data_IF_254694361183
#
_entry.id   IF_254694361183
#
_cell.length_a   1.000
_cell.length_b   1.000
_cell.length_c   1.000
_cell.angle_alpha   90.00
_cell.angle_beta   90.00
_cell.angle_gamma   90.00
#
_symmetry.space_group_name_H-M   'P 1'
#
loop_
_entity.id
_entity.type
_entity.pdbx_description
1 polymer ?
#
# COMPACT_ATOMS: atom_id res chain seq x y z
N UNK A 1 28.30 -2.33 -17.58
CA UNK A 1 28.51 -1.26 -17.15
C UNK A 1 28.74 -1.21 -15.71
N UNK A 2 27.76 -1.63 -14.88
CA UNK A 2 27.78 -2.45 -13.61
C UNK A 2 28.85 -2.81 -12.85
N UNK A 3 29.44 -3.84 -13.53
CA UNK A 3 30.77 -4.75 -13.32
C UNK A 3 32.09 -3.79 -12.92
N UNK A 4 32.17 -2.79 -12.87
CA UNK A 4 33.07 -2.32 -13.29
C UNK A 4 33.74 -1.36 -12.00
N UNK A 5 32.46 -1.47 -11.22
CA UNK A 5 32.32 -0.47 -9.72
C UNK A 5 32.33 -1.44 -8.60
N UNK A 6 32.57 -2.73 -8.70
CA UNK A 6 32.54 -3.79 -7.96
C UNK A 6 31.17 -4.57 -7.07
N UNK A 7 30.67 -5.00 -8.10
CA UNK A 7 29.29 -5.61 -7.77
C UNK A 7 28.90 -6.25 -6.83
N UNK A 8 29.63 -6.15 -5.96
CA UNK A 8 29.76 -6.51 -4.17
C UNK A 8 29.02 -5.49 -3.43
N UNK A 9 28.85 -4.60 -3.87
CA UNK A 9 28.01 -3.43 -3.23
C UNK A 9 27.21 -2.83 -3.98
N UNK A 10 25.62 -3.82 -3.81
CA UNK A 10 24.61 -2.94 -4.52
C UNK A 10 23.93 -2.18 -4.10
N UNK A 11 24.61 -1.36 -2.93
CA UNK A 11 24.03 -0.18 -2.12
C UNK A 11 24.96 0.60 -1.49
N UNK A 12 26.47 0.71 -2.28
CA UNK A 12 27.48 1.82 -1.91
C UNK A 12 26.52 3.27 -2.00
N UNK A 13 27.11 4.70 -1.41
CA UNK A 13 27.22 5.67 -1.79
C UNK A 13 27.07 6.07 -3.42
N UNK A 14 28.36 5.86 -4.15
CA UNK A 14 28.81 5.96 -5.03
C UNK A 14 27.64 5.56 -6.29
N UNK A 15 27.15 4.08 -5.84
CA UNK A 15 26.59 3.63 -6.97
C UNK A 15 25.08 4.45 -6.57
N UNK A 16 25.05 5.00 -5.53
CA UNK A 16 23.34 5.48 -5.83
C UNK A 16 23.35 7.23 -6.12
N UNK A 17 24.38 7.67 -6.26
CA UNK A 17 24.76 8.47 -6.85
C UNK A 17 24.70 8.70 -8.48
N UNK A 18 25.59 7.74 -8.89
CA UNK A 18 25.22 7.71 -10.11
C UNK A 18 23.98 7.12 -10.90
N UNK A 19 23.42 6.04 -9.95
CA UNK A 19 22.27 5.84 -10.48
C UNK A 19 21.30 7.18 -10.56
N UNK A 20 21.15 7.92 -9.23
CA UNK A 20 20.51 8.96 -9.51
C UNK A 20 20.71 9.77 -10.57
N UNK A 21 22.01 10.28 -10.85
CA UNK A 21 22.39 11.42 -11.64
C UNK A 21 22.07 10.50 -13.13
N UNK A 22 21.66 9.45 -13.59
CA UNK A 22 21.27 8.40 -14.20
C UNK A 22 19.97 8.57 -14.60
N UNK A 23 18.94 8.36 -13.23
CA UNK A 23 17.72 8.45 -13.34
C UNK A 23 17.47 9.69 -13.32
N UNK A 24 17.94 10.90 -13.30
CA UNK A 24 17.18 11.82 -13.54
C UNK A 24 17.26 12.76 -15.02
N UNK A 25 18.50 12.17 -15.44
CA UNK A 25 18.64 12.83 -17.07
C UNK A 25 18.05 11.53 -17.84
N UNK A 26 17.19 10.55 -17.78
CA UNK A 26 16.83 9.68 -18.04
C UNK A 26 14.66 10.53 -18.11
N UNK A 27 14.46 10.81 -17.28
CA UNK A 27 13.24 11.55 -16.52
C UNK A 27 13.01 12.70 -17.53
N UNK A 28 14.27 13.85 -17.75
CA UNK A 28 14.43 14.97 -18.25
C UNK A 28 14.34 14.72 -19.71
N UNK A 29 15.16 13.67 -19.94
CA UNK A 29 15.23 13.48 -21.79
C UNK A 29 14.37 13.31 -22.30
N UNK A 30 13.34 12.44 -21.53
CA UNK A 30 12.17 11.32 -21.88
C UNK A 30 10.90 11.57 -21.04
N UNK A 31 10.78 12.62 -20.96
CA UNK A 31 9.61 12.77 -19.96
C UNK A 31 7.89 12.29 -20.52
N UNK A 32 7.62 12.05 -21.48
CA UNK A 32 6.61 11.15 -21.98
C UNK A 32 6.56 9.75 -21.72
N UNK A 33 7.82 8.99 -21.94
CA UNK A 33 8.06 7.64 -22.03
C UNK A 33 7.71 7.77 -20.19
N UNK A 34 8.26 8.31 -19.93
CA UNK A 34 8.30 8.39 -18.17
C UNK A 34 7.12 8.25 -17.58
N UNK A 35 6.00 9.08 -18.33
CA UNK A 35 5.04 8.98 -17.75
C UNK A 35 3.95 7.89 -18.17
N UNK A 36 3.89 7.77 -19.47
CA UNK A 36 3.54 6.17 -20.04
C UNK A 36 3.78 5.17 -19.05
N UNK A 37 5.13 5.14 -18.32
CA UNK A 37 5.56 4.19 -17.39
C UNK A 37 4.73 4.23 -16.27
N UNK A 38 4.73 5.47 -15.89
CA UNK A 38 3.70 5.75 -14.48
C UNK A 38 2.49 5.70 -14.66
N UNK A 39 2.02 6.15 -15.74
CA UNK A 39 0.33 5.32 -16.06
C UNK A 39 0.12 4.00 -16.10
N UNK A 40 0.82 3.36 -16.92
CA UNK A 40 1.03 1.62 -17.07
C UNK A 40 0.61 1.17 -15.62
N UNK A 41 1.79 1.54 -15.07
CA UNK A 41 1.80 1.40 -13.86
C UNK A 41 0.65 1.53 -12.35
N UNK A 42 0.30 3.01 -12.74
CA UNK A 42 -0.73 3.07 -11.37
C UNK A 42 -2.15 2.45 -12.06
N UNK A 43 -2.50 1.96 -13.64
CA UNK A 43 -3.53 1.12 -13.90
C UNK A 43 -3.27 -0.05 -13.75
N UNK A 44 -2.15 -0.30 -13.89
CA UNK A 44 -1.91 -1.94 -13.01
C UNK A 44 -2.68 -2.63 -11.73
N UNK A 45 -2.61 -1.47 -11.01
CA UNK A 45 -3.54 -1.23 -9.73
C UNK A 45 -4.89 -2.09 -9.76
N UNK A 46 -5.29 -1.46 -11.39
CA UNK A 46 -6.87 -1.58 -11.28
C UNK A 46 -7.06 -2.72 -12.42
N UNK A 47 -6.22 -3.52 -12.25
CA UNK A 47 -6.38 -5.11 -13.33
C UNK A 47 -7.46 -6.01 -12.48
N UNK A 48 -7.96 -6.80 -13.19
CA UNK A 48 -9.43 -7.81 -12.56
C UNK A 48 -8.65 -8.96 -11.87
N UNK A 49 -7.26 -9.66 -12.40
CA UNK A 49 -6.44 -10.21 -12.42
C UNK A 49 -5.26 -9.91 -11.57
N UNK A 50 -4.62 -9.87 -10.23
CA UNK A 50 -3.58 -9.58 -10.43
C UNK A 50 -2.66 -10.35 -11.46
N UNK A 51 -2.12 -9.57 -12.47
CA UNK A 51 -0.55 -10.69 -12.48
C UNK A 51 0.29 -10.44 -11.96
N UNK A 52 1.45 -11.39 -12.14
CA UNK A 52 1.79 -11.73 -11.44
C UNK A 52 3.15 -10.97 -12.07
N UNK A 53 3.65 -9.98 -11.10
CA UNK A 53 4.39 -8.80 -11.21
C UNK A 53 5.34 -8.63 -9.71
N UNK A 54 6.24 -8.15 -9.58
CA UNK A 54 7.45 -7.98 -11.27
C UNK A 54 7.74 -9.30 -11.94
N UNK A 55 8.01 -10.69 -11.10
CA UNK A 55 8.00 -11.83 -10.90
C UNK A 55 7.14 -12.85 -10.06
N UNK A 56 7.25 -13.77 -10.46
CA UNK A 56 6.19 -15.32 -9.83
C UNK A 56 7.18 -15.41 -7.87
N UNK A 57 8.09 -15.02 -7.70
CA UNK A 57 8.74 -15.69 -6.97
C UNK A 57 8.30 -14.14 -5.53
N UNK A 58 8.35 -12.62 -6.28
CA UNK A 58 7.50 -11.96 -5.28
C UNK A 58 6.30 -12.04 -5.31
N UNK A 59 5.63 -12.57 -6.43
CA UNK A 59 4.13 -12.92 -6.23
C UNK A 59 3.79 -13.41 -5.42
N UNK A 60 4.83 -14.92 -5.25
CA UNK A 60 4.22 -16.09 -4.02
C UNK A 60 4.65 -15.60 -2.80
N UNK A 61 5.51 -14.43 -2.36
CA UNK A 61 5.45 -14.23 -1.09
C UNK A 61 4.37 -13.65 -0.52
N UNK A 62 3.29 -13.10 -0.87
CA UNK A 62 1.93 -12.39 -1.03
C UNK A 62 0.71 -13.83 -0.87
N UNK A 63 1.17 -14.82 -0.95
CA UNK A 63 0.31 -16.20 -0.72
C UNK A 63 0.52 -16.93 0.66
N UNK A 64 -1.02 -16.79 0.89
CA UNK A 64 -1.06 -17.83 2.73
C UNK A 64 -0.60 -19.33 2.08
N UNK A 65 0.07 -19.58 1.85
CA UNK A 65 0.26 -21.76 2.05
C UNK A 65 0.31 -22.05 3.14
N UNK A 66 -1.14 -23.14 2.77
CA UNK A 66 -1.34 -23.87 3.81
C UNK A 66 -0.31 -25.45 4.10
N UNK A 67 1.16 -24.75 3.60
CA UNK A 67 2.01 -26.02 3.41
C UNK A 67 3.11 -25.56 3.27
N UNK A 68 4.45 -25.47 4.11
CA UNK A 68 5.93 -25.26 4.18
C UNK A 68 6.48 -25.23 2.89
N UNK A 69 6.74 -24.50 1.93
CA UNK A 69 8.09 -25.47 0.95
C UNK A 69 9.26 -25.60 1.21
N UNK A 70 9.38 -26.59 0.54
CA UNK A 70 10.89 -27.46 0.61
C UNK A 70 11.54 -27.29 -0.60
N UNK A 71 13.02 -27.56 0.12
CA UNK A 71 14.21 -26.97 -0.96
C UNK A 71 14.47 -27.78 -1.67
N UNK A 72 15.10 -27.70 -2.71
CA UNK A 72 15.86 -28.77 -3.68
C UNK A 72 16.61 -30.31 -2.91
N UNK A 73 16.90 -30.02 -1.68
CA UNK A 73 17.54 -30.75 -0.84
C UNK A 73 16.22 -31.70 -0.07
N UNK A 74 15.02 -31.31 0.18
CA UNK A 74 14.23 -31.97 0.87
C UNK A 74 13.81 -31.53 1.91
N UNK A 75 14.59 -30.11 2.27
CA UNK A 75 14.16 -29.74 3.79
C UNK A 75 12.98 -28.38 4.03
N UNK A 76 12.87 -27.63 4.86
CA UNK A 76 12.03 -26.39 4.50
C UNK A 76 13.02 -25.70 4.54
N UNK A 77 12.08 -24.82 3.54
CA UNK A 77 12.48 -23.81 2.74
C UNK A 77 12.89 -23.09 3.85
N UNK A 78 14.55 -22.15 4.18
CA UNK A 78 14.56 -21.65 5.26
C UNK A 78 14.23 -20.16 4.89
N UNK A 79 14.27 -19.09 5.91
CA UNK A 79 14.03 -18.33 5.95
C UNK A 79 15.67 -17.07 4.91
N UNK A 80 14.98 -16.43 3.69
CA UNK A 80 16.27 -16.16 3.13
C UNK A 80 17.09 -15.29 4.14
N UNK A 81 18.26 -15.35 3.92
CA UNK A 81 19.82 -14.95 4.56
C UNK A 81 19.71 -13.33 4.56
N UNK A 82 19.01 -12.42 4.75
CA UNK A 82 18.70 -10.95 4.54
C UNK A 82 19.91 -10.53 5.48
N UNK A 83 20.86 -9.73 5.54
CA UNK A 83 21.24 -8.38 6.27
C UNK A 83 19.96 -7.63 6.63
N UNK A 84 20.16 -7.32 7.94
CA UNK A 84 19.15 -6.06 7.99
C UNK A 84 20.25 -4.86 7.98
N UNK A 85 19.15 -3.48 7.64
CA UNK A 85 19.72 -2.64 7.74
C UNK A 85 20.57 -2.32 8.71
N UNK A 86 20.77 -2.57 9.92
CA UNK A 86 21.60 -2.49 11.13
C UNK A 86 23.02 -3.28 10.64
N UNK A 87 22.90 -4.32 10.00
CA UNK A 87 23.90 -5.61 9.96
C UNK A 87 24.17 -6.44 10.41
N UNK A 88 22.73 -6.87 11.35
CA UNK A 88 22.24 -8.13 11.60
C UNK A 88 21.93 -8.98 10.61
N UNK A 89 21.51 -10.39 10.80
CA UNK A 89 21.48 -10.92 10.16
C UNK A 89 20.10 -11.90 10.66
N UNK A 90 18.87 -11.98 9.41
CA UNK A 90 17.93 -12.52 9.67
C UNK A 90 17.33 -13.70 10.51
N UNK A 91 18.52 -14.39 10.38
CA UNK A 91 18.61 -16.07 10.37
C UNK A 91 19.20 -16.11 12.55
N UNK A 92 19.92 -15.19 12.70
CA UNK A 92 20.54 -14.93 13.96
C UNK A 92 19.42 -13.68 14.87
N UNK A 93 18.94 -13.04 14.54
CA UNK A 93 18.30 -12.19 14.97
C UNK A 93 16.63 -13.16 15.23
N UNK A 94 16.08 -14.17 14.24
CA UNK A 94 15.24 -14.80 14.52
C UNK A 94 14.96 -15.70 15.29
N UNK A 95 16.79 -16.45 15.68
CA UNK A 95 16.88 -17.56 16.62
C UNK A 95 16.49 -16.86 17.91
N UNK A 96 17.34 -15.72 18.34
CA UNK A 96 17.62 -14.79 19.46
C UNK A 96 16.39 -14.53 20.13
N UNK A 97 15.10 -14.18 18.83
CA UNK A 97 13.62 -14.17 19.26
C UNK A 97 13.03 -15.06 19.65
N UNK A 98 13.36 -15.81 18.84
CA UNK A 98 12.41 -17.04 18.92
C UNK A 98 12.85 -18.72 19.88
N UNK A 99 13.97 -18.39 20.56
CA UNK A 99 14.79 -18.88 21.26
C UNK A 99 15.12 -20.29 20.60
N UNK A 100 15.60 -20.91 19.31
CA UNK A 100 15.05 -21.76 18.67
C UNK A 100 15.35 -22.05 17.29
N UNK A 101 15.21 -22.60 16.14
CA UNK A 101 15.84 -22.13 14.84
C UNK A 101 14.79 -21.81 14.54
N UNK A 102 14.94 -20.78 13.80
CA UNK A 102 14.24 -20.07 12.13
C UNK A 102 13.40 -20.23 11.31
N UNK A 103 12.63 -21.55 11.79
CA UNK A 103 11.69 -22.33 10.76
C UNK A 103 10.45 -21.99 10.68
N UNK A 104 9.75 -21.77 9.63
CA UNK A 104 8.55 -21.05 8.99
C UNK A 104 7.78 -22.65 9.39
N UNK A 105 7.00 -22.46 10.75
CA UNK A 105 6.07 -23.42 11.05
C UNK A 105 4.25 -22.83 10.16
N UNK A 106 3.89 -24.16 9.86
CA UNK A 106 2.10 -23.84 9.51
C UNK A 106 1.46 -23.92 10.21
N UNK A 107 0.58 -23.80 11.04
CA UNK A 107 -0.15 -24.16 12.67
C UNK A 107 -1.97 -24.17 11.50
N UNK A 108 -2.02 -25.63 11.63
CA UNK A 108 -3.76 -25.89 11.07
C UNK A 108 -4.30 -25.90 12.42
N UNK A 109 -5.74 -25.50 12.44
CA UNK A 109 -6.62 -24.90 11.38
C UNK A 109 -6.28 -23.65 10.59
N UNK A 110 -5.46 -23.01 11.06
CA UNK A 110 -5.27 -21.30 10.84
C UNK A 110 -5.51 -21.18 9.49
N UNK A 111 -3.89 -21.83 9.17
CA UNK A 111 -3.35 -21.51 7.67
C UNK A 111 -4.25 -21.58 6.75
N UNK A 112 -4.99 -23.00 6.70
CA UNK A 112 -6.24 -23.62 6.00
C UNK A 112 -6.92 -21.70 5.49
N UNK A 113 -7.88 -21.82 6.85
CA UNK A 113 -8.67 -20.32 6.64
C UNK A 113 -8.05 -19.61 6.39
N UNK A 114 -6.97 -18.74 6.35
CA UNK A 114 -6.20 -17.44 5.64
C UNK A 114 -5.94 -18.24 4.30
N UNK A 115 -5.76 -18.90 4.04
CA UNK A 115 -5.84 -19.88 2.34
C UNK A 115 -7.04 -19.62 1.95
N UNK A 116 -7.83 -19.65 2.27
CA UNK A 116 -9.40 -20.10 1.81
C UNK A 116 -10.11 -18.69 1.86
N UNK A 117 -9.44 -17.64 2.97
CA UNK A 117 -9.71 -16.66 2.81
C UNK A 117 -9.14 -15.61 1.80
N UNK A 118 -7.98 -15.93 1.72
CA UNK A 118 -7.42 -14.63 0.12
C UNK A 118 -8.04 -15.33 -0.66
N UNK A 119 -8.02 -17.07 -0.86
CA UNK A 119 -8.98 -16.58 -2.95
C UNK A 119 -10.43 -16.11 -2.70
N UNK A 120 -11.49 -15.48 -1.41
CA UNK A 120 -12.66 -15.50 -1.90
C UNK A 120 -12.54 -14.10 -1.49
N UNK A 121 -11.66 -13.75 -0.46
CA UNK A 121 -12.21 -12.28 0.10
C UNK A 121 -10.34 -11.02 -0.27
N UNK A 122 -10.50 -11.26 -1.45
CA UNK A 122 -9.42 -9.89 -1.70
C UNK A 122 -10.26 -8.95 -2.87
N UNK A 123 -10.17 -7.69 -2.71
CA UNK A 123 -10.33 -6.75 -3.30
C UNK A 123 -9.59 -6.50 -4.71
N UNK A 124 -11.05 -6.77 -5.78
CA UNK A 124 -10.42 -6.89 -6.99
C UNK A 124 -9.79 -5.53 -7.36
N UNK A 125 -8.89 -5.27 -8.60
CA UNK A 125 -8.49 -4.10 -8.63
C UNK A 125 -9.64 -2.91 -9.14
N UNK A 126 -10.12 -3.77 -10.05
CA UNK A 126 -11.31 -2.80 -10.83
C UNK A 126 -12.40 -2.76 -10.00
N UNK A 127 -12.35 -3.29 -8.43
CA UNK A 127 -13.73 -2.91 -7.30
C UNK A 127 -13.32 -1.72 -6.55
N UNK A 128 -11.71 -1.20 -6.55
CA UNK A 128 -10.67 -0.31 -6.09
C UNK A 128 -11.12 0.72 -6.97
N UNK A 129 -10.89 0.56 -8.59
CA UNK A 129 -11.60 1.61 -9.52
C UNK A 129 -12.44 1.93 -9.07
N UNK A 130 -13.94 1.76 -9.46
CA UNK A 130 -15.08 1.83 -8.72
C UNK A 130 -15.07 2.72 -7.77
N UNK A 131 -14.66 2.08 -6.34
CA UNK A 131 -14.63 2.94 -5.35
C UNK A 131 -13.95 4.15 -5.45
N UNK A 132 -13.06 4.42 -5.64
CA UNK A 132 -12.37 5.68 -6.36
C UNK A 132 -12.99 6.73 -7.18
N UNK A 133 -13.84 6.23 -7.90
CA UNK A 133 -14.97 6.99 -8.95
C UNK A 133 -15.98 7.16 -8.30
N UNK A 134 -16.25 6.73 -7.80
CA UNK A 134 -17.69 7.03 -6.24
C UNK A 134 -17.00 7.98 -5.60
N UNK A 135 -15.65 7.91 -5.37
CA UNK A 135 -14.96 8.84 -4.63
C UNK A 135 -14.90 10.67 -5.10
N UNK A 136 -14.16 10.31 -6.49
CA UNK A 136 -14.39 11.49 -7.50
C UNK A 136 -15.46 12.26 -8.06
N UNK A 137 -16.13 11.34 -8.23
CA UNK A 137 -17.89 11.97 -8.23
C UNK A 137 -18.60 12.62 -7.31
N UNK A 138 -17.98 12.38 -5.77
CA UNK A 138 -18.17 12.75 -4.83
C UNK A 138 -17.40 14.42 -4.33
N UNK A 139 -16.23 14.63 -5.23
CA UNK A 139 -14.89 16.01 -5.47
C UNK A 139 -15.42 16.90 -6.42
N UNK A 140 -15.96 16.06 -7.60
CA UNK A 140 -16.84 17.03 -8.23
C UNK A 140 -18.11 17.63 -8.08
N UNK A 141 -19.11 17.06 -8.01
CA UNK A 141 -20.13 17.62 -6.58
C UNK A 141 -19.82 18.74 -6.35
N UNK A 142 -18.76 18.75 -5.96
CA UNK A 142 -18.55 19.75 -4.48
C UNK A 142 -17.32 20.80 -4.84
N UNK A 143 -17.10 20.82 -6.35
CA UNK A 143 -16.08 21.30 -6.49
C UNK A 143 -15.81 23.08 -6.50
N UNK A 144 -17.05 23.36 -6.45
CA UNK A 144 -17.28 24.55 -5.60
C UNK A 144 -17.22 25.06 -4.27
N UNK A 145 -16.85 23.93 -3.15
CA UNK A 145 -16.42 23.49 -2.22
C UNK A 145 -15.07 22.91 -1.61
N UNK A 146 -14.02 23.31 -3.09
CA UNK A 146 -12.82 22.41 -3.03
C UNK A 146 -13.00 21.35 -2.55
N UNK A 147 -14.11 20.39 -3.16
CA UNK A 147 -14.25 18.76 -3.36
C UNK A 147 -15.01 18.72 -1.87
N UNK A 148 -14.87 19.61 -1.10
CA UNK A 148 -15.10 19.24 0.68
C UNK A 148 -14.65 18.26 1.40
N UNK A 149 -15.10 17.34 2.19
CA UNK A 149 -14.70 16.09 3.13
C UNK A 149 -14.28 15.11 2.50
N UNK A 150 -14.29 15.31 1.19
CA UNK A 150 -14.12 13.92 0.24
C UNK A 150 -12.71 13.97 -0.42
N UNK A 151 -12.44 15.28 -0.64
CA UNK A 151 -11.05 15.65 -1.26
C UNK A 151 -9.79 14.88 -0.67
N UNK A 152 -9.73 15.28 0.43
CA UNK A 152 -8.21 14.57 1.21
C UNK A 152 -8.33 13.58 1.40
N UNK A 153 -9.38 12.40 1.75
CA UNK A 153 -9.17 10.65 1.65
C UNK A 153 -8.89 10.54 -0.17
N UNK A 154 -9.67 11.17 -0.90
CA UNK A 154 -9.56 10.66 -2.11
C UNK A 154 -8.34 11.39 -2.65
N UNK A 155 -7.55 12.27 -2.53
CA UNK A 155 -6.40 12.83 -2.97
C UNK A 155 -5.47 11.44 -2.57
N UNK A 156 -5.38 11.66 -0.73
CA UNK A 156 -4.55 10.69 0.11
C UNK A 156 -4.63 9.09 -0.91
N UNK A 157 -5.85 8.48 -0.93
CA UNK A 157 -5.58 6.92 -1.80
C UNK A 157 -5.06 6.93 -3.31
N UNK A 158 -5.19 7.96 -4.14
CA UNK A 158 -4.69 8.42 -4.93
C UNK A 158 -3.41 8.58 -5.21
N UNK A 159 -3.02 9.65 -4.50
CA UNK A 159 -1.59 9.61 -3.76
C UNK A 159 -1.08 8.41 -3.70
N UNK A 160 -1.45 8.17 -2.70
CA UNK A 160 -0.88 6.21 -2.42
C UNK A 160 -0.41 5.08 -2.96
N UNK A 161 -1.23 5.68 -4.74
CA UNK A 161 -1.39 4.27 -5.56
C UNK A 161 -0.19 4.87 -6.60
N UNK A 162 -0.14 6.54 -6.92
CA UNK A 162 0.36 7.17 -7.83
C UNK A 162 2.00 7.27 -7.37
N UNK A 163 2.49 7.93 -6.01
CA UNK A 163 3.70 7.99 -5.18
C UNK A 163 4.65 6.86 -5.61
N UNK A 164 4.20 5.14 -5.57
CA UNK A 164 4.89 4.32 -5.84
C UNK A 164 5.38 3.98 -7.24
N UNK A 165 4.26 4.35 -8.21
CA UNK A 165 4.69 4.14 -9.65
C UNK A 165 4.74 5.11 -9.93
N UNK A 166 5.74 6.28 -9.72
CA UNK A 166 6.42 7.53 -10.18
C UNK A 166 7.67 6.87 -9.62
N UNK A 167 7.71 6.42 -8.33
CA UNK A 167 8.91 6.38 -7.65
C UNK A 167 9.73 5.40 -7.54
N UNK A 168 9.13 3.88 -8.19
CA UNK A 168 9.54 2.80 -7.42
C UNK A 168 9.34 1.95 -8.42
N UNK A 169 9.47 0.67 -8.32
CA UNK A 169 8.96 -0.77 -9.24
C UNK A 169 7.13 -0.77 -8.52
N UNK A 170 6.19 -0.98 -9.71
CA UNK A 170 4.84 -1.63 -9.16
C UNK A 170 4.93 -2.81 -8.08
N UNK A 171 4.25 -2.44 -7.11
CA UNK A 171 4.49 -3.96 -6.06
C UNK A 171 2.51 -3.70 -5.54
N UNK A 172 1.88 -4.90 -5.28
CA UNK A 172 0.41 -4.85 -4.98
C UNK A 172 0.65 -4.17 -3.63
N UNK A 173 1.78 -4.61 -2.80
CA UNK A 173 1.94 -3.99 -1.37
C UNK A 173 1.23 -2.76 -1.24
N UNK A 174 1.39 -1.29 -2.05
CA UNK A 174 1.53 -0.09 -2.13
C UNK A 174 0.19 0.03 -2.39
N UNK A 175 -0.58 -0.86 -2.75
CA UNK A 175 -1.97 -0.55 -2.81
C UNK A 175 -3.09 -1.06 -1.66
N UNK A 176 -2.70 -1.56 -0.76
CA UNK A 176 -3.25 -1.81 0.36
C UNK A 176 -3.57 -0.47 1.48
N UNK A 177 -2.82 0.09 1.47
CA UNK A 177 -2.69 1.45 2.61
C UNK A 177 -3.72 2.80 1.49
N UNK A 178 -3.92 2.45 0.15
CA UNK A 178 -4.92 3.09 -0.39
C UNK A 178 -6.57 3.16 -0.11
N UNK A 179 -6.72 1.39 -0.04
CA UNK A 179 -7.88 0.99 -0.03
C UNK A 179 -9.12 2.02 1.20
N UNK A 180 -8.46 1.39 2.44
CA UNK A 180 -9.36 2.53 3.50
C UNK A 180 -9.46 3.87 3.47
N UNK A 181 -8.50 4.45 2.45
CA UNK A 181 -9.00 5.81 1.77
C UNK A 181 -10.00 6.13 0.85
N UNK A 182 -9.68 5.49 0.20
CA UNK A 182 -10.65 5.31 -0.89
C UNK A 182 -11.99 4.95 -0.30
N UNK A 183 -11.71 4.00 0.27
CA UNK A 183 -13.77 3.69 0.90
C UNK A 183 -14.27 4.44 1.68
N UNK A 184 -13.44 5.38 2.74
CA UNK A 184 -13.74 6.69 3.58
C UNK A 184 -14.07 7.55 2.32
N UNK A 185 -13.33 7.75 1.43
CA UNK A 185 -13.68 8.66 0.28
C UNK A 185 -15.62 8.14 -0.39
N UNK A 186 -15.65 7.15 -0.97
CA UNK A 186 -16.47 6.89 -1.43
C UNK A 186 -17.67 6.92 -0.32
N UNK A 187 -17.53 6.53 1.20
CA UNK A 187 -18.42 6.79 1.62
C UNK A 187 -19.07 7.92 2.39
N UNK A 188 -18.40 8.71 2.32
CA UNK A 188 -18.78 10.60 2.86
C UNK A 188 -19.39 10.69 1.64
N UNK A 189 -19.45 10.10 -0.03
CA UNK A 189 -20.01 10.59 -1.31
C UNK A 189 -21.26 10.05 -1.33
N UNK A 190 -21.40 8.80 -0.52
CA UNK A 190 -22.50 7.93 -0.04
C UNK A 190 -23.91 8.78 0.36
N UNK A 191 -23.17 9.05 1.96
CA UNK A 191 -23.86 9.18 3.00
C UNK A 191 -24.59 10.42 2.15
N UNK A 192 -26.23 10.51 2.45
CA UNK A 192 -26.84 10.83 2.03
C UNK A 192 -27.14 12.09 3.26
N UNK A 193 -27.60 13.51 3.22
CA UNK A 193 -28.06 14.61 4.13
C UNK A 193 -26.75 14.83 4.81
N UNK A 194 -25.73 14.86 5.09
CA UNK A 194 -24.56 15.94 5.81
C UNK A 194 -24.02 16.84 4.81
N UNK A 195 -24.94 17.56 4.85
CA UNK A 195 -24.30 19.31 4.66
C UNK A 195 -23.50 19.66 5.77
N UNK A 196 -22.77 20.89 5.06
CA UNK A 196 -21.76 20.97 6.39
C UNK A 196 -22.92 22.26 7.28
N UNK A 197 -23.60 22.33 6.99
CA UNK A 197 -24.74 23.30 7.96
C UNK A 197 -25.02 22.31 9.00
N UNK A 198 -25.12 21.01 8.80
CA UNK A 198 -25.26 20.03 10.15
C UNK A 198 -24.30 20.05 10.90
N UNK A 199 -23.12 20.13 10.63
CA UNK A 199 -21.65 20.18 11.28
C UNK A 199 -21.74 21.04 12.38
N UNK A 200 -22.31 22.12 12.27
CA UNK A 200 -22.56 23.48 13.53
C UNK A 200 -23.40 22.97 14.83
N UNK A 201 -24.07 22.09 14.30
CA UNK A 201 -24.94 21.39 15.44
C UNK A 201 -24.29 20.88 16.03
N UNK A 202 -23.07 19.89 15.63
CA UNK A 202 -22.30 19.02 16.65
C UNK A 202 -21.36 19.34 17.23
N UNK A 203 -21.03 20.97 17.06
CA UNK A 203 -19.88 21.52 17.23
C UNK A 203 -19.77 21.57 18.82
N UNK A 204 -18.53 21.47 19.53
CA UNK A 204 -18.73 20.93 21.34
C UNK A 204 -19.17 22.67 21.74
N UNK A 205 -18.68 23.89 21.47
CA UNK A 205 -19.05 25.16 21.39
C UNK A 205 -20.61 25.16 21.55
N UNK A 206 -21.74 24.77 20.64
CA UNK A 206 -22.91 24.98 21.16
C UNK A 206 -23.48 23.65 22.02
N UNK A 207 -22.42 22.70 23.01
CA UNK A 207 -23.35 22.11 23.86
C UNK A 207 -22.91 22.94 25.04
N UNK A 208 -22.06 23.88 25.42
CA UNK A 208 -21.63 24.70 26.74
C UNK A 208 -22.85 25.70 26.68
N UNK A 209 -23.49 26.67 25.69
CA UNK A 209 -24.25 27.34 25.77
C UNK A 209 -25.94 27.01 26.19
N UNK A 210 -26.21 25.79 25.68
CA UNK A 210 -27.57 25.28 26.08
C UNK A 210 -27.70 24.66 27.19
N UNK A 211 -26.64 24.69 28.20
CA UNK A 211 -26.77 23.75 29.70
C UNK A 211 -28.01 24.81 30.30
N UNK A 212 -28.58 24.39 31.21
CA UNK A 212 -29.43 25.48 31.98
C UNK A 212 -28.52 25.74 32.96
N UNK A 213 -29.18 26.87 33.25
CA UNK A 213 -28.18 27.80 34.31
C UNK A 213 -28.86 27.17 36.08
N UNK A 214 -28.87 26.10 36.08
CA UNK A 214 -28.87 25.75 37.47
C UNK A 214 -28.36 26.20 38.96
N UNK A 215 -27.54 27.22 38.82
CA UNK A 215 -27.18 27.78 40.19
C UNK A 215 -28.10 29.17 39.86
N UNK A 216 -29.03 29.10 41.16
CA UNK A 216 -29.40 30.40 42.25
C UNK A 216 -30.33 29.76 42.41
N UNK A 217 -30.83 29.00 43.86
CA UNK A 217 -31.59 29.44 45.22
C UNK A 217 -30.84 28.56 46.18
#
# INVERSE_FOLDING_TARGET
>A
MLHRWGANKKWSEITNDAASAFATRAILSQPGDYLKVVARDFFRSFHWARPRFPDESTYNMYQFKPYVEIDGNGQPKRLPKWSSYAGGRTDTDAFAYEQGPPETRVVHPWADIMSGYQKVFYLRGIMLGGILLIGLYGVVVRWRKFGGPVVLPWLGAVGLLLAPAATAEFDYRYVLPAVPLACIAAAITLRRGVTWANWSKYSPKRRAASAPNTARS
#
